data_IF_104936184811
#
_entry.id   IF_104936184811
#
_cell.length_a   1.000
_cell.length_b   1.000
_cell.length_c   1.000
_cell.angle_alpha   90.00
_cell.angle_beta   90.00
_cell.angle_gamma   90.00
#
_symmetry.space_group_name_H-M   'P 1'
#
loop_
_entity.id
_entity.type
_entity.pdbx_description
1 polymer ?
#
# COMPACT_ATOMS: atom_id res chain seq x y z
N UNK A 1 9.62 -8.36 5.17
CA UNK A 1 9.11 -6.62 5.28
C UNK A 1 9.04 -6.27 6.74
N UNK A 2 9.69 -4.99 6.83
CA UNK A 2 9.30 -4.59 7.72
C UNK A 2 8.42 -3.20 7.44
N UNK A 3 7.96 -2.54 9.24
CA UNK A 3 6.69 -1.28 8.55
C UNK A 3 7.20 -0.47 8.06
N UNK A 4 8.63 -0.24 7.69
CA UNK A 4 8.96 1.15 7.22
C UNK A 4 9.29 0.50 5.38
N UNK A 5 9.82 -0.79 5.22
CA UNK A 5 9.48 -1.20 3.96
C UNK A 5 8.50 -0.55 2.88
N UNK A 6 7.09 -1.20 4.15
CA UNK A 6 5.60 -1.32 3.59
C UNK A 6 5.05 0.23 3.43
N UNK A 7 5.38 1.21 4.33
CA UNK A 7 5.44 2.54 4.06
C UNK A 7 6.20 3.18 2.99
N UNK A 8 7.04 2.92 2.67
CA UNK A 8 8.14 2.97 0.83
C UNK A 8 7.30 2.43 0.17
N UNK A 9 7.18 1.32 0.39
CA UNK A 9 5.86 0.61 -1.20
C UNK A 9 5.03 1.62 -1.61
N UNK A 10 4.28 1.15 -0.20
CA UNK A 10 2.91 1.68 -0.35
C UNK A 10 3.26 3.22 -0.77
N UNK A 11 3.63 4.33 -0.28
CA UNK A 11 4.42 5.69 -1.11
C UNK A 11 4.35 5.83 -2.22
N UNK A 12 5.44 4.56 -3.18
CA UNK A 12 5.53 4.18 -4.40
C UNK A 12 4.72 4.19 -5.27
N UNK A 13 3.82 3.17 -5.06
CA UNK A 13 2.69 2.78 -5.46
C UNK A 13 1.99 3.56 -5.66
N UNK A 14 1.54 4.59 -4.66
CA UNK A 14 0.16 5.67 -4.71
C UNK A 14 0.77 6.71 -5.79
N UNK A 15 2.33 7.00 -5.70
CA UNK A 15 2.93 8.34 -6.34
C UNK A 15 2.52 7.51 -7.97
N UNK A 16 2.91 6.27 -8.04
CA UNK A 16 2.96 6.07 -9.84
C UNK A 16 1.42 5.49 -9.68
N UNK A 17 0.43 5.15 -9.20
CA UNK A 17 -1.18 5.04 -9.60
C UNK A 17 -1.55 6.42 -9.96
N UNK A 18 -1.24 8.07 -9.04
CA UNK A 18 -1.83 8.58 -9.39
C UNK A 18 -1.14 9.60 -10.65
N UNK A 19 -0.09 9.73 -10.73
CA UNK A 19 0.96 9.96 -12.17
C UNK A 19 0.01 9.11 -13.02
N UNK A 20 0.16 7.64 -13.31
CA UNK A 20 -0.93 6.83 -14.25
C UNK A 20 -2.13 7.22 -14.91
N UNK A 21 -2.97 7.13 -13.70
CA UNK A 21 -4.10 8.04 -13.96
C UNK A 21 -4.62 8.88 -14.86
N UNK A 22 -3.24 10.31 -14.99
CA UNK A 22 -3.17 10.87 -16.11
C UNK A 22 -2.79 10.67 -16.85
N UNK A 23 -2.00 9.33 -17.46
CA UNK A 23 -1.30 9.33 -18.65
C UNK A 23 -2.55 9.52 -19.75
N UNK A 24 -2.01 9.28 -21.00
CA UNK A 24 -2.32 9.45 -22.42
C UNK A 24 -3.03 8.35 -22.93
N UNK A 25 -2.45 7.04 -22.16
CA UNK A 25 -2.72 5.74 -22.65
C UNK A 25 -3.64 5.62 -21.45
N UNK A 26 -4.42 6.61 -20.76
CA UNK A 26 -5.48 5.56 -19.61
C UNK A 26 -6.93 4.77 -20.13
N UNK A 27 -6.34 4.92 -20.96
CA UNK A 27 -7.88 4.16 -22.12
C UNK A 27 -7.65 2.68 -22.78
N UNK A 28 -6.10 2.71 -23.01
CA UNK A 28 -5.85 1.47 -23.51
C UNK A 28 -6.16 0.15 -22.83
N UNK A 29 -6.33 -1.14 -23.53
CA UNK A 29 -7.14 -1.97 -22.50
C UNK A 29 -6.12 -2.56 -21.37
N UNK A 30 -4.52 -2.39 -22.17
CA UNK A 30 -3.69 -3.28 -21.31
C UNK A 30 -3.22 -2.45 -20.34
N UNK A 31 -3.43 -1.30 -20.39
CA UNK A 31 -2.80 0.34 -19.41
C UNK A 31 -4.14 0.05 -18.38
N UNK A 32 -5.33 -0.31 -18.80
CA UNK A 32 -6.44 -0.55 -17.69
C UNK A 32 -6.18 -1.86 -16.69
N UNK A 33 -6.02 -2.81 -17.28
CA UNK A 33 -5.68 -3.99 -16.68
C UNK A 33 -4.39 -3.85 -15.42
N UNK A 34 -3.22 -3.10 -16.34
CA UNK A 34 -1.74 -2.81 -15.36
C UNK A 34 -2.49 -1.82 -13.94
N UNK A 35 -3.56 -0.81 -14.40
CA UNK A 35 -3.45 -0.09 -12.84
C UNK A 35 -4.42 -0.68 -12.16
N UNK A 36 -5.08 -1.46 -12.73
CA UNK A 36 -6.25 -2.42 -11.68
C UNK A 36 -5.15 -2.96 -11.05
N UNK A 37 -4.45 -3.94 -11.24
CA UNK A 37 -3.31 -5.10 -10.31
C UNK A 37 -2.81 -3.68 -9.98
N UNK A 38 -1.88 -2.32 -10.36
CA UNK A 38 -1.40 -1.77 -9.14
C UNK A 38 -2.07 -1.09 -8.29
N UNK A 39 -3.50 -0.83 -8.57
CA UNK A 39 -4.55 -0.71 -6.99
C UNK A 39 -4.84 -1.76 -6.47
N UNK A 40 -4.93 -3.29 -6.83
CA UNK A 40 -4.92 -4.58 -6.12
C UNK A 40 -3.31 -4.61 -5.16
N UNK A 41 -2.35 -4.23 -5.64
CA UNK A 41 -1.09 -4.64 -5.19
C UNK A 41 -1.19 -3.31 -3.95
N UNK A 42 -1.78 -1.84 -3.99
CA UNK A 42 -1.64 -1.01 -3.31
C UNK A 42 -2.33 -1.30 -1.76
N UNK A 43 -3.80 -2.07 -2.57
CA UNK A 43 -4.83 -2.05 -1.09
C UNK A 43 -4.05 -3.70 -0.55
N UNK A 44 -3.24 -4.52 -0.56
CA UNK A 44 -2.30 -5.53 -0.20
C UNK A 44 -1.47 -5.03 0.78
N UNK A 45 -0.68 -4.03 0.10
CA UNK A 45 0.30 -3.53 1.11
C UNK A 45 -0.21 -2.61 2.18
N UNK A 46 -1.10 -2.28 1.92
CA UNK A 46 -1.91 -0.84 2.22
C UNK A 46 -2.43 -1.67 4.24
N UNK A 47 -3.70 -3.01 3.91
CA UNK A 47 -4.03 -3.92 4.65
C UNK A 47 -2.49 -4.50 5.55
N UNK A 48 -1.67 -5.16 4.84
CA UNK A 48 -0.08 -5.56 5.81
C UNK A 48 0.59 -4.60 6.82
N UNK A 49 0.45 -3.61 5.95
CA UNK A 49 0.98 -2.19 6.65
C UNK A 49 -0.18 -1.56 8.15
N UNK A 50 -1.32 -1.56 7.96
CA UNK A 50 -2.23 -1.72 9.09
C UNK A 50 -2.09 -2.77 9.73
N UNK A 51 -2.01 -4.14 9.71
CA UNK A 51 -2.15 -5.40 10.08
C UNK A 51 -0.95 -5.00 11.37
N UNK A 52 0.40 -4.62 10.55
CA UNK A 52 1.62 -4.83 11.30
C UNK A 52 1.54 -3.78 12.28
N UNK A 53 1.17 -2.50 11.92
CA UNK A 53 0.95 -1.21 12.91
C UNK A 53 0.21 -1.58 13.89
N UNK A 54 -0.80 -2.30 14.51
CA UNK A 54 -2.00 -3.05 15.07
C UNK A 54 -1.74 -3.41 16.02
N UNK A 55 -0.50 -4.49 15.21
CA UNK A 55 0.11 -5.34 16.07
C UNK A 55 1.06 -5.19 17.34
N UNK A 56 2.06 -4.20 16.66
CA UNK A 56 3.00 -3.34 17.61
C UNK A 56 2.44 -2.12 18.62
N UNK A 57 1.12 -1.30 18.22
CA UNK A 57 0.47 -1.26 18.88
C UNK A 57 -0.05 -2.09 20.12
N UNK A 58 -1.02 -2.75 19.54
CA UNK A 58 -1.49 -4.05 20.56
C UNK A 58 0.05 -4.23 22.12
N UNK A 59 1.19 -4.67 20.89
CA UNK A 59 1.98 -5.48 22.02
C UNK A 59 2.97 -3.86 22.73
N UNK A 60 2.74 -3.23 22.47
CA UNK A 60 3.17 -1.80 23.29
C UNK A 60 2.20 -1.62 24.83
N UNK A 61 0.70 -1.97 24.15
CA UNK A 61 -0.04 -1.36 25.27
C UNK A 61 0.05 -2.91 25.75
N UNK A 62 -0.01 -4.12 25.74
CA UNK A 62 0.19 -4.99 27.03
C UNK A 62 1.37 -5.15 27.67
N UNK A 63 3.13 -4.49 26.88
CA UNK A 63 4.12 -4.94 27.48
C UNK A 63 3.90 -3.19 28.84
N UNK A 64 3.22 -2.85 28.95
CA UNK A 64 2.94 -1.69 29.59
C UNK A 64 1.66 -1.62 31.04
N UNK A 65 1.33 -2.80 31.01
CA UNK A 65 0.49 -3.41 32.03
C UNK A 65 1.63 -4.14 33.50
N UNK A 66 2.31 -3.47 34.30
CA UNK A 66 2.74 -4.05 35.17
C UNK A 66 1.97 -3.69 36.18
#
# INVERSE_FOLDING_TARGET
MSIRELEILKAALEGDILKQKESENKNHPAWIAWLEDSEKLLRKVSRKLFDMRSRKSLLKDFSGIK
#
